data_IF_325822742240
#
_entry.id   IF_325822742240
#
_cell.length_a   1.000
_cell.length_b   1.000
_cell.length_c   1.000
_cell.angle_alpha   90.00
_cell.angle_beta   90.00
_cell.angle_gamma   90.00
#
_symmetry.space_group_name_H-M   'P 1'
#
loop_
_entity.id
_entity.type
_entity.pdbx_description
1 polymer ?
#
# COMPACT_ATOMS: atom_id res chain seq x y z
N UNK A 1 30.74 3.94 13.11
CA UNK A 1 30.03 4.53 12.09
C UNK A 1 29.19 3.98 11.29
N UNK A 2 28.40 4.68 11.88
CA UNK A 2 26.57 4.03 11.15
C UNK A 2 26.19 4.64 10.07
N UNK A 3 26.41 3.68 9.01
CA UNK A 3 25.76 4.21 7.66
C UNK A 3 24.10 4.66 7.79
N UNK A 4 23.90 5.82 7.66
CA UNK A 4 22.57 6.42 7.57
C UNK A 4 21.96 5.42 6.39
N UNK A 5 21.47 4.40 6.63
CA UNK A 5 20.95 3.40 5.04
C UNK A 5 20.39 4.66 4.19
N UNK A 6 20.70 4.71 2.88
CA UNK A 6 20.11 5.73 2.14
C UNK A 6 18.68 5.66 2.56
N UNK A 7 17.75 6.44 2.72
CA UNK A 7 16.48 6.47 2.50
C UNK A 7 16.01 6.82 1.00
N UNK A 8 15.76 5.83 0.00
CA UNK A 8 15.38 6.13 -0.98
C UNK A 8 13.54 6.18 -0.92
N UNK A 9 13.91 7.35 -2.27
CA UNK A 9 12.84 8.25 -2.19
C UNK A 9 12.35 7.40 -3.11
N UNK A 10 10.89 6.88 -3.51
CA UNK A 10 10.20 6.05 -4.59
C UNK A 10 9.00 6.63 -5.28
N UNK A 11 8.80 7.16 -6.22
CA UNK A 11 7.29 7.54 -7.31
C UNK A 11 6.48 5.87 -6.92
N UNK A 12 5.81 6.45 -6.29
CA UNK A 12 4.12 5.76 -6.60
C UNK A 12 2.94 6.01 -6.97
N UNK A 13 2.89 5.54 -7.81
CA UNK A 13 1.50 5.56 -8.63
C UNK A 13 0.79 4.50 -8.16
N UNK A 14 -0.67 4.93 -8.26
CA UNK A 14 -1.61 4.67 -7.77
C UNK A 14 -2.79 4.58 -8.52
N UNK A 15 -3.52 3.82 -8.76
CA UNK A 15 -4.41 3.79 -9.50
C UNK A 15 -5.80 3.05 -9.48
N UNK A 16 -7.18 3.70 -8.97
CA UNK A 16 -8.37 3.11 -8.73
C UNK A 16 -8.85 2.28 -9.84
N UNK A 17 -8.86 1.27 -9.84
CA UNK A 17 -8.91 0.15 -10.56
C UNK A 17 -11.14 -0.02 -11.22
N UNK A 18 -11.48 0.05 -12.23
CA UNK A 18 -12.76 -0.10 -12.62
C UNK A 18 -13.51 1.09 -12.50
N UNK A 19 -12.97 2.41 -12.98
CA UNK A 19 -13.38 3.37 -12.80
C UNK A 19 -12.95 4.17 -14.14
N UNK A 20 -14.11 4.59 -14.90
CA UNK A 20 -13.68 5.21 -16.02
C UNK A 20 -14.60 7.10 -16.00
N UNK A 21 -13.73 8.04 -16.16
CA UNK A 21 -12.31 8.16 -16.65
C UNK A 21 -11.38 7.97 -15.05
N UNK A 22 -9.75 7.19 -16.27
CA UNK A 22 -9.37 6.91 -15.09
C UNK A 22 -9.09 7.78 -14.20
N UNK A 23 -8.99 7.27 -12.40
CA UNK A 23 -8.41 8.08 -11.39
C UNK A 23 -7.29 7.41 -11.00
N UNK A 24 -6.29 8.42 -10.74
CA UNK A 24 -4.85 7.87 -10.60
C UNK A 24 -3.99 9.65 -9.69
N UNK A 25 -3.44 8.93 -8.93
CA UNK A 25 -2.62 9.82 -7.98
C UNK A 25 -0.84 9.27 -8.63
N UNK A 26 0.05 10.41 -8.42
CA UNK A 26 1.20 9.88 -8.11
C UNK A 26 1.80 10.37 -7.05
N UNK A 27 2.36 9.78 -6.12
CA UNK A 27 2.72 10.50 -5.12
C UNK A 27 4.52 9.70 -4.93
N UNK A 28 5.45 10.72 -3.90
CA UNK A 28 6.83 10.73 -3.60
C UNK A 28 6.55 10.33 -1.89
N UNK A 29 7.26 8.89 -2.06
CA UNK A 29 7.14 8.83 -0.61
C UNK A 29 8.64 7.91 -0.03
N UNK A 30 9.00 8.10 0.68
CA UNK A 30 10.16 7.29 1.61
C UNK A 30 9.57 5.40 0.97
N UNK A 31 10.59 4.76 1.00
CA UNK A 31 11.02 2.91 0.76
C UNK A 31 10.92 2.63 1.90
N UNK A 32 10.99 2.98 2.99
CA UNK A 32 11.00 2.45 4.13
C UNK A 32 9.70 2.99 5.11
N UNK A 33 8.76 3.37 4.25
CA UNK A 33 7.30 4.26 4.37
C UNK A 33 6.36 2.84 5.18
N UNK A 34 6.30 2.90 5.97
CA UNK A 34 5.07 1.95 6.88
C UNK A 34 3.83 1.77 6.21
N UNK A 35 3.51 0.15 6.18
CA UNK A 35 2.12 0.57 5.22
C UNK A 35 0.65 0.87 5.71
N UNK A 36 1.15 1.51 7.50
CA UNK A 36 -0.24 1.78 7.58
C UNK A 36 0.03 3.36 7.94
N UNK A 37 1.15 3.48 7.72
CA UNK A 37 1.62 5.04 7.07
C UNK A 37 0.97 5.34 5.79
N UNK A 38 1.58 4.36 5.05
CA UNK A 38 1.23 4.34 3.61
C UNK A 38 -0.52 4.29 3.21
N UNK A 39 -1.13 3.71 4.29
CA UNK A 39 -2.79 3.87 3.99
C UNK A 39 -3.24 5.29 4.54
N UNK A 40 -2.48 6.18 5.44
CA UNK A 40 -3.28 7.38 5.76
C UNK A 40 -2.26 8.02 4.37
N UNK A 41 -1.21 8.27 3.85
CA UNK A 41 -0.80 8.52 2.72
C UNK A 41 -1.66 8.75 1.17
N UNK A 42 -2.48 7.59 1.35
CA UNK A 42 -3.69 6.82 0.19
C UNK A 42 -5.00 8.05 0.23
N UNK A 43 -5.35 7.51 1.94
CA UNK A 43 -6.69 8.43 2.53
C UNK A 43 -6.61 10.01 2.15
N UNK A 44 -5.34 10.88 2.08
CA UNK A 44 -5.26 12.21 1.88
C UNK A 44 -5.06 12.24 0.57
N UNK A 45 -4.58 11.28 -0.09
CA UNK A 45 -4.72 11.83 -1.73
C UNK A 45 -5.58 11.10 -2.71
N UNK A 46 -6.64 10.35 -1.75
CA UNK A 46 -8.13 10.20 -2.46
C UNK A 46 -9.01 11.38 -1.89
N UNK A 47 -8.60 12.15 -0.67
CA UNK A 47 -9.67 12.66 0.37
C UNK A 47 -10.75 12.09 1.02
N UNK A 48 -10.50 10.78 1.71
CA UNK A 48 -11.24 9.83 2.56
C UNK A 48 -10.69 10.25 3.79
N UNK A 49 -11.45 9.73 4.31
CA UNK A 49 -11.57 10.08 5.75
C UNK A 49 -11.42 8.95 6.93
N UNK A 50 -10.61 7.79 6.52
CA UNK A 50 -10.12 6.65 7.09
C UNK A 50 -11.60 6.18 7.93
N UNK A 51 -12.49 5.47 7.53
CA UNK A 51 -13.48 5.35 8.07
C UNK A 51 -13.98 3.59 8.34
N UNK A 52 -13.50 2.76 6.92
CA UNK A 52 -13.25 1.48 6.91
C UNK A 52 -12.02 0.65 6.98
N UNK A 53 -12.17 -0.37 6.83
CA UNK A 53 -11.27 -1.52 6.75
C UNK A 53 -10.27 -1.57 5.38
N UNK A 54 -9.37 -2.05 5.70
CA UNK A 54 -8.11 -2.02 4.45
C UNK A 54 -7.14 -3.11 4.78
N UNK A 55 -7.11 -3.20 3.38
CA UNK A 55 -5.39 -4.51 3.45
C UNK A 55 -4.93 -4.32 2.13
N UNK A 56 -3.40 -5.06 2.68
CA UNK A 56 -2.61 -4.57 1.19
C UNK A 56 -2.47 -5.74 0.58
N UNK A 57 -2.32 -6.23 -0.59
CA UNK A 57 -2.23 -7.76 -1.35
C UNK A 57 -1.05 -7.65 -2.36
N UNK A 58 -0.04 -8.56 -2.00
CA UNK A 58 0.72 -8.48 -3.45
C UNK A 58 1.39 -10.23 -3.01
N UNK A 59 0.39 -10.60 -4.43
CA UNK A 59 0.86 -12.52 -4.55
C UNK A 59 0.03 -13.03 -3.60
N UNK A 60 0.50 -13.92 -2.55
CA UNK A 60 0.32 -15.40 -1.61
C UNK A 60 0.06 -14.37 -0.27
N UNK A 61 0.85 -13.00 -0.23
CA UNK A 61 0.82 -12.04 0.83
C UNK A 61 -0.36 -10.67 1.30
N UNK A 62 -0.48 -10.71 2.26
CA UNK A 62 -1.83 -10.00 3.07
C UNK A 62 -1.09 -9.37 4.11
N UNK A 63 -1.37 -7.66 4.14
CA UNK A 63 -0.99 -6.69 5.24
C UNK A 63 -2.16 -6.56 5.47
N UNK A 64 -2.77 -6.28 7.01
CA UNK A 64 -3.84 -5.49 7.34
C UNK A 64 -3.48 -5.37 8.90
N UNK A 65 -4.25 -5.06 9.45
CA UNK A 65 -4.34 -4.78 10.85
C UNK A 65 -5.16 -6.00 11.78
N UNK A 66 -5.21 -6.47 12.69
CA UNK A 66 -5.81 -7.05 13.31
C UNK A 66 -6.88 -7.26 13.28
N UNK A 67 -7.74 -8.00 12.55
CA UNK A 67 -9.07 -8.53 12.11
C UNK A 67 -9.45 -9.64 12.25
N UNK A 68 -10.49 -10.05 12.98
CA UNK A 68 -11.41 -11.57 13.26
C UNK A 68 -11.46 -12.10 11.74
N UNK A 69 -11.79 -11.71 10.97
CA UNK A 69 -12.95 -11.96 9.70
C UNK A 69 -12.15 -12.31 9.01
N UNK A 70 -10.78 -12.02 8.51
CA UNK A 70 -10.09 -11.75 7.48
C UNK A 70 -8.68 -13.26 7.35
N UNK A 71 -9.30 -14.27 8.37
CA UNK A 71 -8.91 -14.96 8.60
C UNK A 71 -7.27 -15.25 9.13
N UNK A 72 -6.60 -16.31 9.53
CA UNK A 72 -5.28 -15.85 9.73
C UNK A 72 -4.24 -15.90 8.31
N UNK A 73 -3.03 -16.08 8.84
CA UNK A 73 -2.11 -15.46 7.75
C UNK A 73 -1.83 -14.32 7.30
N UNK A 74 -2.66 -13.02 7.69
CA UNK A 74 -2.44 -11.56 7.23
C UNK A 74 -1.39 -10.90 8.53
N UNK A 75 -0.10 -10.35 7.49
CA UNK A 75 0.68 -9.71 8.43
C UNK A 75 0.61 -8.55 9.00
N UNK A 76 1.18 -7.95 9.80
CA UNK A 76 0.85 -7.09 10.44
C UNK A 76 1.04 -5.76 9.59
N UNK A 77 0.39 -4.48 9.07
CA UNK A 77 0.56 -3.22 8.19
C UNK A 77 1.64 -2.42 9.29
N UNK A 78 1.75 -2.39 10.73
CA UNK A 78 2.64 -1.70 11.55
C UNK A 78 4.34 -2.03 11.91
N UNK A 79 4.69 -3.59 11.23
CA UNK A 79 5.52 -3.78 11.09
C UNK A 79 6.41 -4.12 9.67
N UNK A 80 5.79 -4.06 8.44
CA UNK A 80 6.18 -3.92 7.27
C UNK A 80 5.90 -2.49 6.92
N UNK A 81 7.30 -2.36 5.47
CA UNK A 81 7.41 -1.08 4.98
C UNK A 81 6.75 -1.30 3.45
N UNK A 82 7.00 -0.24 2.25
CA UNK A 82 7.25 0.28 1.14
C UNK A 82 7.70 -0.94 0.58
N UNK A 83 9.31 -1.14 1.08
CA UNK A 83 10.46 -2.38 0.56
C UNK A 83 9.95 -3.02 0.89
N UNK A 84 9.93 -3.97 1.87
CA UNK A 84 9.03 -5.04 2.11
C UNK A 84 8.30 -5.66 1.41
N UNK A 85 7.31 -5.03 1.34
CA UNK A 85 6.09 -5.47 0.47
C UNK A 85 6.65 -5.48 -1.29
N UNK A 86 7.75 -4.25 -1.73
CA UNK A 86 8.02 -4.65 -3.13
C UNK A 86 9.10 -5.73 -2.93
N UNK A 87 9.72 -6.14 -2.39
CA UNK A 87 10.77 -7.00 -2.21
C UNK A 87 9.77 -8.47 -2.30
N UNK A 88 8.95 -8.76 -1.20
CA UNK A 88 7.54 -9.56 -1.58
C UNK A 88 7.27 -10.15 -2.61
N UNK A 89 6.84 -8.86 -3.20
CA UNK A 89 6.56 -9.35 -4.75
C UNK A 89 6.69 -10.50 -6.01
N UNK A 90 6.14 -11.68 -5.20
CA UNK A 90 6.30 -13.01 -6.02
C UNK A 90 5.11 -12.78 -7.23
N UNK A 91 5.51 -12.01 -8.31
CA UNK A 91 4.78 -12.24 -9.81
C UNK A 91 3.30 -11.57 -9.86
N UNK A 92 3.08 -11.04 -8.87
CA UNK A 92 1.94 -9.81 -8.63
C UNK A 92 2.21 -8.48 -8.60
N UNK A 93 0.75 -7.55 -8.78
CA UNK A 93 1.05 -6.28 -8.60
C UNK A 93 0.71 -6.44 -6.72
N UNK A 94 1.06 -4.94 -6.60
CA UNK A 94 0.78 -4.35 -5.20
C UNK A 94 -0.84 -4.31 -5.26
N UNK A 95 -1.73 -4.14 -4.40
CA UNK A 95 -2.98 -3.96 -4.20
C UNK A 95 -3.26 -3.50 -3.07
N UNK A 96 -4.09 -2.25 -2.99
CA UNK A 96 -4.51 -2.40 -1.91
C UNK A 96 -6.14 -1.60 -2.25
N UNK A 97 -6.80 -2.20 -0.98
CA UNK A 97 -8.05 -2.47 -0.68
C UNK A 97 -8.62 -1.64 0.05
N UNK A 98 -9.52 -0.83 0.06
CA UNK A 98 -10.28 0.11 1.16
C UNK A 98 -11.87 -0.13 1.12
N UNK A 99 -12.11 -0.11 2.37
CA UNK A 99 -14.14 -0.59 2.23
C UNK A 99 -13.98 -1.89 2.00
N UNK A 100 -14.13 -2.81 2.55
CA UNK A 100 -14.86 -3.91 2.21
C UNK A 100 -16.23 -4.65 2.00
N UNK A 101 -16.87 -3.34 2.07
CA UNK A 101 -18.39 -3.16 1.55
C UNK A 101 -18.22 -2.86 0.13
N UNK A 102 -17.74 -1.18 0.20
CA UNK A 102 -17.57 -1.06 -1.31
C UNK A 102 -16.75 -1.66 -2.16
N UNK A 103 -15.52 -2.37 -1.62
CA UNK A 103 -14.44 -2.77 -2.63
C UNK A 103 -13.84 -2.06 -3.49
N UNK A 104 -12.87 -0.71 -2.87
CA UNK A 104 -12.31 -0.04 -3.57
C UNK A 104 -10.91 -0.46 -3.76
N UNK A 105 -10.48 -1.03 -4.55
CA UNK A 105 -9.28 -1.40 -4.99
C UNK A 105 -8.49 -0.43 -5.93
N UNK A 106 -7.49 -0.58 -5.36
CA UNK A 106 -6.23 0.79 -5.95
C UNK A 106 -5.13 -0.17 -6.38
N UNK A 107 -4.75 -0.65 -7.63
CA UNK A 107 -3.30 -0.86 -8.40
C UNK A 107 -2.20 0.12 -7.79
N UNK A 108 -1.05 -0.62 -7.25
CA UNK A 108 0.10 0.27 -6.81
C UNK A 108 1.28 0.07 -7.54
N UNK A 109 2.21 1.29 -8.21
CA UNK A 109 3.28 0.65 -8.79
C UNK A 109 4.27 1.54 -8.40
N UNK A 110 5.67 1.17 -7.94
CA UNK A 110 6.44 1.92 -7.55
C UNK A 110 7.86 2.01 -8.41
N UNK A 111 8.77 3.07 -8.72
CA UNK A 111 9.59 2.83 -8.85
C UNK A 111 10.88 4.06 -8.15
N UNK A 112 12.10 3.60 -8.28
CA UNK A 112 13.33 4.68 -7.95
C UNK A 112 12.96 6.01 -8.46
N UNK A 113 13.14 7.39 -7.95
CA UNK A 113 12.90 8.46 -8.55
C UNK A 113 14.67 8.49 -9.11
N UNK A 114 15.07 8.53 -10.26
CA UNK A 114 16.16 8.49 -10.98
C UNK A 114 16.75 10.29 -10.67
#
# INVERSE_FOLDING_TARGET
MELVRAMSILRLIVVLEDVTPRVSRTLTVPADLRLDRLHLVLQAAMGWENQHLYIFEAGPHRWSLPEPHLGPGALPVTKATLQDVLAAEGNGPLVYTYDFGDNWRHRLAAGLLG
#
